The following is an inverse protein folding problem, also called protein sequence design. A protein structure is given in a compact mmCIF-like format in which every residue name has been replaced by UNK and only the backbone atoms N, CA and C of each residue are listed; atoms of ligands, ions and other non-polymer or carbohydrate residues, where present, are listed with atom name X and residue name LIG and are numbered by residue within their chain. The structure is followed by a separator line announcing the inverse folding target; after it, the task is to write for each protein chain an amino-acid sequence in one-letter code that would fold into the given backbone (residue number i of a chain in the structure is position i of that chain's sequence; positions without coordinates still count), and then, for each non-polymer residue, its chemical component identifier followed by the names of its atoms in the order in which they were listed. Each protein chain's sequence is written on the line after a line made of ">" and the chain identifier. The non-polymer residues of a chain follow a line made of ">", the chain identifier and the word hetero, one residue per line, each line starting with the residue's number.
data_IF_892780556142
#
_entry.id   IF_892780556142
#
_cell.length_a   1.000
_cell.length_b   1.000
_cell.length_c   1.000
_cell.angle_alpha   90.00
_cell.angle_beta   90.00
_cell.angle_gamma   90.00
#
_symmetry.space_group_name_H-M   'P 1'
#
loop_
_entity.id
_entity.type
_entity.pdbx_description
1 polymer ?
#
# COMPACT_ATOMS: atom_id res chain seq x y z
N UNK A 1 -61.62 9.64 35.63
CA UNK A 1 -61.80 9.45 34.74
C UNK A 1 -60.42 9.94 34.69
N UNK A 2 -59.50 9.35 34.40
CA UNK A 2 -58.02 9.77 32.77
C UNK A 2 -57.65 8.88 32.19
N UNK A 3 -58.32 9.49 31.26
CA UNK A 3 -58.28 8.84 29.81
C UNK A 3 -56.77 10.22 29.11
N UNK A 4 -55.80 9.49 28.68
CA UNK A 4 -55.27 10.02 27.55
C UNK A 4 -53.75 9.56 27.64
N UNK A 5 -53.59 8.60 27.01
CA UNK A 5 -52.61 8.81 25.33
C UNK A 5 -51.24 8.05 25.61
N UNK A 6 -51.15 6.92 25.60
CA UNK A 6 -49.59 5.70 25.62
C UNK A 6 -49.50 6.05 23.83
N UNK A 7 -48.99 7.34 23.57
CA UNK A 7 -48.64 7.21 22.03
C UNK A 7 -47.56 8.11 21.85
N UNK A 8 -46.33 7.74 22.13
CA UNK A 8 -45.07 8.68 21.91
C UNK A 8 -43.68 7.99 22.21
N UNK A 9 -43.95 6.63 22.19
CA UNK A 9 -42.71 5.71 22.33
C UNK A 9 -42.24 4.68 21.07
N UNK A 10 -42.95 5.01 20.07
CA UNK A 10 -42.40 4.01 19.08
C UNK A 10 -41.85 4.64 17.63
N UNK A 11 -41.59 6.10 17.81
CA UNK A 11 -41.24 6.31 15.99
C UNK A 11 -40.05 7.57 16.93
N UNK A 12 -39.23 7.48 17.92
CA UNK A 12 -37.53 8.03 17.69
C UNK A 12 -36.57 7.39 17.05
N UNK A 13 -36.82 5.81 16.77
CA UNK A 13 -35.79 5.03 16.51
C UNK A 13 -35.72 4.85 14.96
N UNK A 14 -36.43 5.11 13.94
CA UNK A 14 -36.47 4.73 12.82
C UNK A 14 -35.93 5.84 11.83
N UNK A 15 -35.41 7.25 12.51
CA UNK A 15 -34.83 8.14 11.70
C UNK A 15 -32.97 8.68 11.95
N UNK A 16 -32.63 7.71 13.16
CA UNK A 16 -31.19 8.17 13.44
C UNK A 16 -30.46 6.89 12.72
N UNK A 17 -30.87 6.49 11.86
CA UNK A 17 -29.73 5.33 10.92
C UNK A 17 -29.89 5.42 9.82
N UNK A 18 -30.28 6.48 8.95
CA UNK A 18 -30.29 6.76 7.71
C UNK A 18 -29.47 7.84 7.40
N UNK A 19 -28.87 8.38 8.44
CA UNK A 19 -27.59 10.03 7.69
C UNK A 19 -26.26 9.42 7.50
N UNK A 20 -25.68 8.18 7.72
CA UNK A 20 -24.29 7.74 7.67
C UNK A 20 -23.70 6.16 6.98
N UNK A 21 -24.87 6.44 5.92
CA UNK A 21 -24.27 5.65 4.97
C UNK A 21 -23.84 6.45 3.64
N UNK A 22 -22.45 7.44 3.97
CA UNK A 22 -22.03 7.75 2.35
C UNK A 22 -21.80 6.01 1.67
N UNK A 23 -22.62 6.03 0.80
CA UNK A 23 -22.68 4.70 -0.18
C UNK A 23 -21.55 3.67 0.05
N UNK A 24 -21.56 2.20 1.05
CA UNK A 24 -20.74 0.73 0.71
C UNK A 24 -20.25 1.06 -0.33
N UNK A 25 -20.79 0.95 -1.45
CA UNK A 25 -19.88 0.91 -2.79
C UNK A 25 -19.26 1.83 -2.64
N UNK A 26 -18.94 3.01 -2.62
CA UNK A 26 -17.75 4.02 -2.94
C UNK A 26 -16.39 3.84 -1.81
N UNK A 27 -17.20 3.35 -0.42
CA UNK A 27 -15.85 3.62 0.65
C UNK A 27 -14.42 2.43 0.16
N UNK A 28 -14.80 1.78 -0.31
CA UNK A 28 -13.56 0.58 -0.63
C UNK A 28 -12.67 1.06 -1.95
N UNK A 29 -13.13 0.80 -3.32
CA UNK A 29 -12.36 1.44 -4.78
C UNK A 29 -11.83 2.85 -4.20
N UNK A 30 -12.44 3.79 -3.89
CA UNK A 30 -11.87 5.06 -4.12
C UNK A 30 -10.39 5.14 -3.05
N UNK A 31 -10.64 4.93 -2.12
CA UNK A 31 -9.61 4.99 -0.73
C UNK A 31 -8.60 4.28 -1.30
N UNK A 32 -8.61 2.92 -1.75
CA UNK A 32 -7.96 1.81 -2.14
C UNK A 32 -7.01 2.60 -3.42
N UNK A 33 -7.58 3.13 -3.89
CA UNK A 33 -7.22 3.44 -5.31
C UNK A 33 -6.50 4.49 -5.05
N UNK A 34 -7.10 5.64 -3.96
CA UNK A 34 -5.84 6.96 -3.56
C UNK A 34 -4.50 6.65 -2.47
N UNK A 35 -4.79 5.37 -2.26
CA UNK A 35 -3.48 5.07 -1.17
C UNK A 35 -3.06 4.42 -2.02
N UNK A 36 -2.95 3.67 -3.01
CA UNK A 36 -1.77 2.95 -4.27
C UNK A 36 -1.23 3.85 -4.55
N UNK A 37 -1.94 5.29 -5.19
CA UNK A 37 -1.45 6.16 -6.09
C UNK A 37 0.06 6.81 -5.33
N UNK A 38 0.01 6.67 -4.18
CA UNK A 38 1.15 7.49 -3.70
C UNK A 38 2.76 7.25 -3.44
N UNK A 39 2.89 5.98 -3.38
CA UNK A 39 4.15 5.59 -3.30
C UNK A 39 4.35 5.08 -4.66
N UNK A 40 3.48 4.86 -5.34
CA UNK A 40 3.66 4.06 -6.93
C UNK A 40 4.71 5.56 -7.73
N UNK A 41 4.45 6.66 -7.61
CA UNK A 41 4.81 7.71 -8.43
C UNK A 41 6.43 8.40 -7.97
N UNK A 42 6.81 7.65 -6.71
CA UNK A 42 8.18 7.70 -5.96
C UNK A 42 8.89 6.91 -6.46
N UNK A 43 8.52 5.87 -7.59
CA UNK A 43 9.12 4.74 -7.50
C UNK A 43 10.32 5.19 -9.03
N UNK A 44 11.48 4.54 -8.99
CA UNK A 44 12.33 5.00 -10.45
C UNK A 44 11.85 4.38 -11.86
N UNK A 45 11.71 5.14 -12.74
CA UNK A 45 11.12 4.25 -13.76
C UNK A 45 12.21 4.03 -14.57
N UNK A 46 13.41 4.49 -14.12
CA UNK A 46 14.41 5.01 -15.05
C UNK A 46 15.36 3.46 -15.62
N UNK A 47 16.73 3.85 -15.60
CA UNK A 47 17.58 2.99 -15.77
C UNK A 47 17.86 2.26 -14.12
N UNK A 48 18.18 1.42 -14.07
CA UNK A 48 19.09 0.83 -12.55
C UNK A 48 20.28 1.91 -11.58
N UNK A 49 19.69 2.76 -10.59
CA UNK A 49 20.85 3.23 -10.36
C UNK A 49 22.27 2.56 -9.82
N UNK A 50 23.18 3.59 -11.05
CA UNK A 50 24.45 2.59 -10.49
C UNK A 50 25.07 2.35 -8.91
N UNK A 51 26.14 1.48 -8.36
CA UNK A 51 26.60 1.62 -7.70
C UNK A 51 27.21 2.55 -6.99
N UNK A 52 28.18 3.45 -7.88
CA UNK A 52 28.62 4.86 -6.82
C UNK A 52 27.67 6.15 -6.55
N UNK A 53 26.32 5.67 -7.58
CA UNK A 53 25.49 6.89 -6.96
C UNK A 53 24.52 6.17 -5.54
N UNK A 54 24.45 5.01 -5.15
CA UNK A 54 23.84 4.63 -3.51
C UNK A 54 24.72 4.85 -2.87
N UNK A 55 24.22 5.06 -1.66
CA UNK A 55 25.00 5.49 -0.57
C UNK A 55 25.83 4.06 0.31
N UNK A 56 26.80 4.53 0.68
CA UNK A 56 27.36 3.49 1.22
C UNK A 56 26.99 2.44 2.41
N UNK A 57 25.81 3.14 3.30
CA UNK A 57 25.41 3.03 4.62
C UNK A 57 24.14 2.47 4.58
N UNK A 58 23.54 2.51 2.99
CA UNK A 58 22.12 2.02 2.29
C UNK A 58 22.35 0.06 2.12
N UNK A 59 21.14 -0.27 2.46
CA UNK A 59 21.27 -2.24 2.14
C UNK A 59 21.17 -2.09 0.89
N UNK A 60 20.62 -1.12 0.46
CA UNK A 60 20.69 -1.55 -1.26
C UNK A 60 22.00 -1.44 -2.05
N UNK A 61 23.35 -0.22 -1.83
CA UNK A 61 24.68 -1.08 -1.93
C UNK A 61 24.63 -2.33 -2.02
N UNK A 62 24.49 -2.49 -0.43
CA UNK A 62 25.14 -3.97 0.05
C UNK A 62 25.06 -5.42 -1.13
N UNK A 63 23.26 -5.11 -1.36
CA UNK A 63 22.58 -6.43 -2.68
C UNK A 63 23.28 -6.15 -3.87
N UNK A 64 23.56 -4.94 -4.45
CA UNK A 64 23.89 -4.53 -5.66
C UNK A 64 25.28 -5.15 -5.73
N UNK A 65 26.58 -4.58 -4.91
CA UNK A 65 27.86 -4.73 -4.40
C UNK A 65 28.14 -6.90 -4.29
N UNK A 66 26.55 -7.45 -4.06
CA UNK A 66 26.89 -9.11 -3.42
C UNK A 66 26.22 -9.44 -5.05
N UNK A 67 25.23 -8.98 -5.67
CA UNK A 67 24.85 -9.74 -7.00
C UNK A 67 26.21 -9.39 -7.84
N UNK A 68 26.60 -8.42 -8.44
CA UNK A 68 28.24 -7.82 -8.80
C UNK A 68 29.12 -8.80 -8.74
N UNK A 69 29.14 -9.41 -7.49
CA UNK A 69 30.47 -10.24 -6.82
C UNK A 69 29.94 -11.98 -7.30
N UNK A 70 28.98 -12.09 -7.21
CA UNK A 70 28.28 -13.62 -7.87
C UNK A 70 28.30 -13.39 -9.18
N UNK A 71 27.90 -12.19 -9.92
CA UNK A 71 28.49 -12.43 -11.32
C UNK A 71 29.36 -12.70 -12.27
N UNK A 72 30.54 -12.07 -11.19
CA UNK A 72 32.14 -12.13 -11.50
C UNK A 72 32.61 -13.19 -10.95
N UNK A 73 31.89 -13.94 -10.35
CA UNK A 73 32.49 -15.18 -9.83
C UNK A 73 32.12 -15.93 -10.73
N UNK A 74 30.51 -16.53 -10.84
CA UNK A 74 29.82 -17.08 -11.84
C UNK A 74 30.95 -17.07 -13.55
N UNK A 75 31.67 -15.87 -13.55
CA UNK A 75 31.88 -15.75 -15.24
C UNK A 75 33.63 -16.10 -15.07
N UNK A 76 34.06 -16.03 -14.04
CA UNK A 76 35.52 -16.70 -13.60
C UNK A 76 35.38 -18.66 -13.70
N UNK A 77 34.25 -18.55 -13.18
CA UNK A 77 34.51 -19.98 -12.93
C UNK A 77 33.59 -21.38 -14.01
N UNK A 78 32.93 -20.31 -14.57
CA UNK A 78 32.75 -21.00 -16.52
C UNK A 78 33.46 -21.70 -17.30
N UNK A 79 34.60 -21.29 -17.15
CA UNK A 79 35.73 -22.11 -17.66
C UNK A 79 36.71 -22.68 -17.31
N UNK A 80 36.48 -22.73 -16.07
CA UNK A 80 37.51 -24.36 -15.09
C UNK A 80 36.50 -25.54 -15.37
N UNK A 81 37.06 -26.56 -16.08
CA UNK A 81 36.72 -27.31 -15.86
C UNK A 81 36.60 -28.01 -14.73
N UNK A 82 36.08 -29.00 -14.36
CA UNK A 82 36.57 -29.53 -13.09
C UNK A 82 37.65 -30.91 -12.91
#
# INVERSE_FOLDING_TARGET
>A
MATRRLFGATQTWAGWGARELLNPATSGRLLARDYAKKPLFEMNLGPPKTLEELDPESREYWRLLRKQNIWRHNRLSKNKKL
#
